data_IF_182411935281
#
_entry.id   IF_182411935281
#
_cell.length_a   1.000
_cell.length_b   1.000
_cell.length_c   1.000
_cell.angle_alpha   90.00
_cell.angle_beta   90.00
_cell.angle_gamma   90.00
#
_symmetry.space_group_name_H-M   'P 1'
#
loop_
_entity.id
_entity.type
_entity.pdbx_description
1 polymer ?
#
# COMPACT_ATOMS: atom_id res chain seq x y z
N UNK A 1 -8.49 -15.97 -4.80
CA UNK A 1 -7.34 -15.54 -4.40
C UNK A 1 -7.59 -14.73 -3.23
N UNK A 2 -6.19 -15.04 -1.99
CA UNK A 2 -5.66 -13.89 -0.86
C UNK A 2 -4.49 -13.65 -1.58
N UNK A 3 -4.59 -12.09 -1.13
CA UNK A 3 -3.33 -11.63 -1.69
C UNK A 3 -3.14 -10.49 0.23
N UNK A 4 -1.54 -10.68 0.22
CA UNK A 4 -0.84 -9.93 1.17
C UNK A 4 -0.01 -9.01 1.01
N UNK A 5 -0.26 -7.25 0.56
CA UNK A 5 0.42 -6.36 0.85
C UNK A 5 1.65 -6.30 1.09
N UNK A 6 2.74 -6.20 0.10
CA UNK A 6 4.53 -5.99 0.74
C UNK A 6 4.25 -4.79 1.17
N UNK A 7 5.26 -4.34 1.85
CA UNK A 7 5.63 -3.11 2.66
C UNK A 7 4.72 -2.17 3.34
N UNK A 8 3.81 -3.14 3.51
CA UNK A 8 2.72 -2.60 5.22
C UNK A 8 2.73 -3.89 6.41
N UNK A 9 2.47 -3.08 7.35
CA UNK A 9 1.79 -4.06 8.66
C UNK A 9 0.43 -2.97 9.03
N UNK A 10 -0.66 -3.37 8.88
CA UNK A 10 -1.59 -2.79 9.70
C UNK A 10 -1.37 -3.14 11.06
N UNK A 11 -2.00 -2.59 12.16
CA UNK A 11 -2.36 -3.04 13.71
C UNK A 11 -3.34 -4.28 13.63
N UNK A 12 -2.80 -5.34 14.23
CA UNK A 12 -3.07 -6.67 13.87
C UNK A 12 -4.49 -6.95 14.94
N UNK A 13 -5.70 -7.42 14.78
CA UNK A 13 -6.69 -7.96 15.76
C UNK A 13 -6.20 -9.12 16.60
N UNK A 14 -5.79 -9.74 16.68
CA UNK A 14 -5.44 -11.26 17.35
C UNK A 14 -4.63 -10.72 18.42
N UNK A 15 -4.75 -11.03 19.59
CA UNK A 15 -4.09 -10.71 21.18
C UNK A 15 -2.41 -11.31 20.21
N UNK A 16 -1.78 -10.36 20.46
CA UNK A 16 -0.41 -10.50 20.68
C UNK A 16 0.87 -10.02 21.57
N UNK A 17 1.89 -9.89 21.50
CA UNK A 17 2.19 -9.85 22.86
C UNK A 17 2.39 -7.86 22.75
N UNK A 18 1.78 -7.63 21.45
CA UNK A 18 1.33 -6.18 21.62
C UNK A 18 -0.20 -5.61 22.17
N UNK A 19 -1.11 -6.48 22.48
CA UNK A 19 -2.27 -6.18 23.17
C UNK A 19 -3.58 -6.41 22.47
N UNK A 20 -4.55 -6.45 23.15
CA UNK A 20 -6.27 -6.70 22.66
C UNK A 20 -5.88 -5.37 21.35
N UNK A 21 -6.88 -6.90 20.58
CA UNK A 21 -7.73 -6.06 19.44
C UNK A 21 -8.02 -4.65 19.26
N UNK A 22 -7.14 -3.49 18.17
CA UNK A 22 -6.96 -2.50 18.32
C UNK A 22 -8.36 -1.78 17.09
N UNK A 23 -8.92 -0.49 17.58
CA UNK A 23 -9.76 0.14 16.49
C UNK A 23 -9.15 0.45 15.31
N UNK A 24 -7.66 0.91 15.17
CA UNK A 24 -7.24 1.06 14.42
C UNK A 24 -7.13 0.07 13.48
N UNK A 25 -7.21 -1.58 13.28
CA UNK A 25 -7.85 -2.66 12.56
C UNK A 25 -8.62 -2.46 11.89
N UNK A 26 -10.24 -2.23 12.62
CA UNK A 26 -11.30 -1.99 11.93
C UNK A 26 -10.86 -0.73 10.91
N UNK A 27 -10.43 0.31 11.23
CA UNK A 27 -10.45 1.35 10.65
C UNK A 27 -9.12 1.13 9.59
N UNK A 28 -8.33 0.46 9.54
CA UNK A 28 -7.54 0.49 8.13
C UNK A 28 -8.24 -0.88 7.39
N UNK A 29 -9.20 -1.79 7.94
CA UNK A 29 -10.18 -2.30 6.66
C UNK A 29 -10.99 -1.77 6.12
N UNK A 30 -11.59 -0.79 7.21
CA UNK A 30 -12.53 -0.13 6.47
C UNK A 30 -12.28 0.77 5.62
N UNK A 31 -11.17 1.44 5.67
CA UNK A 31 -10.34 2.29 4.71
C UNK A 31 -9.92 1.39 3.16
N UNK A 32 -9.40 0.13 3.71
CA UNK A 32 -9.36 -0.70 2.46
C UNK A 32 -10.87 -1.16 1.83
N UNK A 33 -11.92 -1.32 2.07
CA UNK A 33 -13.15 -1.49 1.42
C UNK A 33 -13.70 -0.42 1.36
N UNK A 34 -13.46 0.91 1.66
CA UNK A 34 -13.95 2.74 0.63
C UNK A 34 -12.99 2.10 -0.30
N UNK A 35 -11.24 2.37 -0.39
CA UNK A 35 -10.75 2.57 -1.80
C UNK A 35 -10.77 1.32 -2.62
N UNK A 36 -11.18 -0.08 -2.05
CA UNK A 36 -11.25 -0.79 -2.95
C UNK A 36 -13.15 -1.60 -3.14
N UNK A 37 -13.70 -0.67 -3.47
CA UNK A 37 -14.94 -1.41 -3.21
C UNK A 37 -15.48 -2.77 -4.48
N UNK A 38 -16.40 -3.79 -4.04
CA UNK A 38 -15.92 -5.39 -3.97
C UNK A 38 -16.23 -4.57 -6.14
N UNK A 39 -15.53 -5.44 -6.95
CA UNK A 39 -15.69 -4.95 -8.38
C UNK A 39 -14.22 -4.64 -8.53
N UNK A 40 -13.57 -3.62 -8.09
CA UNK A 40 -12.34 -2.95 -8.38
C UNK A 40 -11.24 -3.53 -9.13
N UNK A 41 -11.06 -2.94 -10.07
CA UNK A 41 -9.81 -3.88 -10.74
C UNK A 41 -8.49 -3.92 -10.18
N UNK A 42 -7.70 -3.88 -9.83
CA UNK A 42 -6.17 -3.99 -9.29
C UNK A 42 -5.83 -4.77 -10.44
N UNK A 43 -4.34 -4.19 -10.11
CA UNK A 43 -2.84 -4.36 -11.09
C UNK A 43 -1.78 -5.11 -9.70
N UNK A 44 -1.58 -6.44 -10.05
CA UNK A 44 -0.92 -6.64 -9.05
C UNK A 44 0.92 -6.84 -9.69
N UNK A 45 1.83 -6.77 -8.79
CA UNK A 45 3.23 -7.00 -9.05
C UNK A 45 3.82 -7.12 -7.76
N UNK A 46 4.89 -7.61 -8.03
CA UNK A 46 6.04 -8.12 -6.90
C UNK A 46 7.39 -8.43 -7.23
N UNK A 47 8.54 -7.92 -5.88
CA UNK A 47 9.34 -7.48 -6.52
C UNK A 47 10.25 -8.47 -7.43
N UNK A 48 9.72 -9.86 -7.44
CA UNK A 48 10.42 -10.84 -7.78
C UNK A 48 9.41 -11.39 -9.37
N UNK A 49 10.44 -12.39 -10.49
CA UNK A 49 9.91 -12.12 -11.70
C UNK A 49 8.63 -12.86 -11.50
N UNK A 50 8.53 -14.23 -10.43
CA UNK A 50 7.04 -14.43 -9.87
C UNK A 50 6.41 -13.93 -8.61
N UNK A 51 4.98 -14.06 -9.49
CA UNK A 51 4.57 -13.27 -7.63
C UNK A 51 4.57 -14.93 -6.45
N UNK A 52 5.27 -14.56 -5.66
CA UNK A 52 5.18 -15.41 -4.54
C UNK A 52 4.04 -15.80 -3.49
N UNK A 53 3.77 -16.92 -2.96
CA UNK A 53 2.99 -16.94 -2.31
C UNK A 53 3.57 -17.45 -0.97
N UNK A 54 2.77 -17.20 0.38
CA UNK A 54 3.66 -17.19 1.73
C UNK A 54 2.96 -18.54 2.24
N UNK A 55 3.27 -18.63 3.83
CA UNK A 55 2.88 -20.47 4.20
C UNK A 55 1.48 -20.26 4.58
N UNK A 56 0.28 -19.39 4.07
CA UNK A 56 -1.03 -19.14 4.03
C UNK A 56 -1.69 -19.18 3.15
N UNK A 57 -0.99 -19.51 1.91
CA UNK A 57 -1.42 -19.51 0.36
C UNK A 57 -1.82 -17.93 -0.33
N UNK A 58 -1.04 -17.13 0.42
CA UNK A 58 -1.76 -15.27 0.06
C UNK A 58 -0.32 -14.72 -1.09
N UNK A 59 -0.72 -14.45 -1.89
CA UNK A 59 0.00 -14.06 -3.17
C UNK A 59 0.87 -12.71 -2.46
N UNK A 60 2.09 -12.60 -2.18
CA UNK A 60 2.73 -11.41 -2.28
C UNK A 60 3.23 -10.42 -3.27
N UNK A 61 2.57 -9.21 -3.29
CA UNK A 61 2.26 -8.50 -4.44
C UNK A 61 2.49 -6.78 -3.19
N UNK A 62 2.74 -6.01 -4.35
CA UNK A 62 2.17 -4.58 -4.24
C UNK A 62 1.11 -5.04 -5.25
N UNK A 63 -0.12 -3.77 -4.87
CA UNK A 63 -1.13 -3.69 -5.35
C UNK A 63 -1.48 -2.13 -5.86
N UNK A 64 -1.68 -1.55 -7.30
CA UNK A 64 -2.22 -0.49 -7.61
C UNK A 64 -3.59 -0.56 -8.16
N UNK A 65 -4.61 0.75 -8.20
CA UNK A 65 -5.58 0.79 -8.55
C UNK A 65 -5.57 0.85 -10.12
N UNK A 66 -6.22 0.01 -10.97
CA UNK A 66 -6.14 -0.03 -11.93
C UNK A 66 -7.08 1.24 -12.35
N UNK A 67 -6.50 2.02 -13.06
CA UNK A 67 -7.06 3.49 -13.71
C UNK A 67 -7.40 2.91 -15.19
N UNK A 68 -8.86 3.02 -15.48
CA UNK A 68 -9.09 2.61 -17.01
C UNK A 68 -9.25 3.84 -17.82
N UNK A 69 -7.74 4.08 -17.75
CA UNK A 69 -7.46 4.74 -19.02
C UNK A 69 -8.64 4.53 -20.22
N UNK A 70 -9.35 5.11 -20.52
CA UNK A 70 -10.07 4.96 -21.55
C UNK A 70 -9.81 5.98 -22.63
N UNK A 71 -9.07 4.89 -23.37
CA UNK A 71 -8.32 5.43 -24.60
C UNK A 71 -9.40 5.28 -26.08
N UNK A 72 -9.71 6.19 -25.42
CA UNK A 72 -10.60 6.57 -27.05
C UNK A 72 -9.39 7.27 -27.49
N UNK A 73 -8.50 6.65 -28.55
CA UNK A 73 -8.09 7.42 -29.60
C UNK A 73 -9.66 7.12 -30.79
N UNK A 74 -9.55 8.90 -30.77
CA UNK A 74 -10.59 8.56 -32.08
C UNK A 74 -9.91 8.46 -33.21
N UNK A 75 -10.39 7.11 -33.79
CA UNK A 75 -9.44 6.52 -35.54
C UNK A 75 -9.95 7.18 -36.20
N UNK A 76 -10.67 8.74 -36.24
CA UNK A 76 -10.99 9.43 -37.41
C UNK A 76 -10.55 10.78 -36.75
N UNK A 77 -9.66 11.26 -36.18
CA UNK A 77 -9.88 13.22 -36.53
C UNK A 77 -8.34 13.21 -36.09
N UNK A 78 -7.81 13.83 -37.09
CA UNK A 78 -6.17 14.31 -38.05
C UNK A 78 -5.79 15.95 -37.28
N UNK A 79 -7.30 16.40 -36.43
CA UNK A 79 -7.36 17.57 -36.15
C UNK A 79 -7.06 18.17 -35.08
N UNK A 80 -7.29 16.97 -33.84
CA UNK A 80 -7.19 16.94 -32.54
C UNK A 80 -5.47 16.97 -32.14
N UNK A 81 -4.97 18.47 -31.49
CA UNK A 81 -3.94 18.29 -30.71
C UNK A 81 -3.84 17.14 -29.70
N UNK A 82 -2.64 16.11 -29.99
CA UNK A 82 -2.02 15.20 -28.87
C UNK A 82 -2.28 15.50 -27.85
N UNK A 83 -3.09 15.54 -27.06
CA UNK A 83 -3.15 15.79 -25.61
C UNK A 83 -2.15 14.88 -24.78
N UNK A 84 -1.11 15.54 -24.77
CA UNK A 84 0.46 15.11 -23.98
C UNK A 84 -0.25 14.97 -22.36
N UNK A 85 -1.23 13.82 -22.00
CA UNK A 85 -1.49 13.79 -20.58
C UNK A 85 0.05 13.36 -20.00
N UNK A 86 0.13 13.93 -19.32
CA UNK A 86 0.99 13.32 -18.22
C UNK A 86 1.02 11.96 -17.72
N UNK A 87 2.24 11.25 -17.69
CA UNK A 87 1.83 9.85 -17.21
C UNK A 87 2.00 10.02 -15.92
N UNK A 88 1.06 10.44 -15.17
CA UNK A 88 0.65 10.02 -13.57
C UNK A 88 1.10 9.18 -12.71
N UNK A 89 2.35 8.65 -12.82
CA UNK A 89 2.62 7.36 -12.21
C UNK A 89 1.53 6.81 -10.92
N UNK A 90 0.56 5.36 -11.33
CA UNK A 90 0.20 4.78 -10.83
C UNK A 90 0.01 4.73 -9.14
N UNK A 91 -0.14 5.83 -8.21
CA UNK A 91 -0.34 5.29 -6.76
C UNK A 91 -0.56 4.12 -6.34
N UNK A 92 0.41 3.15 -5.72
CA UNK A 92 -0.09 2.06 -4.41
C UNK A 92 -0.86 1.95 -3.68
N UNK A 93 -2.06 0.70 -3.52
CA UNK A 93 -2.44 1.00 -2.15
C UNK A 93 -1.84 0.85 -1.12
N UNK A 94 -0.34 0.98 -1.10
CA UNK A 94 0.45 1.10 0.34
C UNK A 94 0.60 1.97 0.41
N UNK A 95 1.21 2.81 -0.70
CA UNK A 95 1.07 4.49 -0.44
C UNK A 95 -0.15 5.33 0.80
N UNK A 96 -1.04 4.74 -0.09
CA UNK A 96 -2.61 5.41 0.24
C UNK A 96 -2.58 4.99 1.90
N UNK A 97 -2.58 3.54 1.75
CA UNK A 97 -2.34 3.03 3.50
C UNK A 97 -1.71 4.05 4.58
N UNK A 98 -0.47 4.07 4.13
CA UNK A 98 0.70 4.41 4.53
C UNK A 98 0.38 5.78 5.18
N UNK A 99 0.51 6.55 4.16
CA UNK A 99 0.01 8.24 4.27
C UNK A 99 -1.10 8.81 5.19
N UNK A 100 -2.35 7.56 4.69
CA UNK A 100 -3.67 7.77 6.05
C UNK A 100 -3.72 7.61 7.40
N UNK A 101 -1.98 6.65 7.49
CA UNK A 101 -1.36 6.58 8.81
C UNK A 101 -1.94 5.33 9.30
N UNK A 102 -2.85 4.14 8.41
CA UNK A 102 -3.76 3.25 8.45
C UNK A 102 -2.38 2.17 8.48
N UNK A 103 -1.08 2.03 8.09
CA UNK A 103 -0.24 1.17 7.74
C UNK A 103 1.42 2.26 8.31
N UNK A 104 2.28 1.09 8.62
CA UNK A 104 3.78 1.58 8.39
C UNK A 104 4.50 1.10 7.09
N UNK A 105 5.48 1.77 6.97
CA UNK A 105 6.55 1.33 5.47
C UNK A 105 7.06 0.06 6.39
N UNK A 106 7.18 -0.83 6.34
CA UNK A 106 7.13 -2.57 6.71
C UNK A 106 8.10 -2.95 6.13
N UNK A 107 9.75 -3.00 6.38
CA UNK A 107 10.51 -3.58 5.82
C UNK A 107 11.23 -4.98 6.08
N UNK A 108 10.25 -5.64 6.19
CA UNK A 108 10.49 -6.75 7.42
C UNK A 108 11.15 -7.87 5.58
N UNK A 109 10.52 -7.50 4.82
CA UNK A 109 10.41 -8.71 3.76
C UNK A 109 12.12 -7.84 2.45
N UNK A 110 12.51 -6.98 3.22
CA UNK A 110 13.60 -6.05 2.79
C UNK A 110 12.57 -5.18 2.25
N UNK A 111 13.56 -3.68 1.37
CA UNK A 111 12.81 -2.31 1.21
C UNK A 111 12.11 -2.52 0.17
N UNK A 112 11.27 -1.69 -0.63
CA UNK A 112 10.64 -1.35 -1.57
C UNK A 112 12.15 -0.96 -2.87
N UNK A 113 11.69 -1.39 -3.86
CA UNK A 113 12.52 -0.92 -5.10
C UNK A 113 11.92 0.50 -5.53
N UNK A 114 13.03 0.84 -6.13
CA UNK A 114 13.12 2.24 -6.48
C UNK A 114 12.33 2.31 -7.62
N UNK A 115 11.34 3.13 -8.10
CA UNK A 115 11.06 4.47 -7.28
C UNK A 115 10.29 4.69 -5.78
N UNK A 116 9.34 3.47 -5.38
CA UNK A 116 8.78 3.02 -4.82
C UNK A 116 8.93 3.28 -3.37
N UNK A 117 10.33 2.76 -2.94
CA UNK A 117 11.15 3.20 -1.64
C UNK A 117 10.43 4.28 -0.94
N UNK A 118 11.56 5.48 -2.10
CA UNK A 118 11.02 6.64 -2.10
C UNK A 118 9.59 7.30 -1.44
N UNK A 119 8.69 6.91 -2.24
CA UNK A 119 7.30 6.99 -1.80
C UNK A 119 6.48 6.85 -0.71
N UNK A 120 7.10 5.83 -0.25
CA UNK A 120 6.90 4.42 0.91
C UNK A 120 6.97 6.06 1.83
N UNK A 121 8.32 5.95 2.08
CA UNK A 121 9.40 6.66 3.16
C UNK A 121 8.79 8.34 3.19
N UNK A 122 7.97 8.83 1.88
CA UNK A 122 7.50 10.34 2.23
C UNK A 122 6.49 10.33 2.76
N UNK A 123 5.82 8.87 2.32
CA UNK A 123 4.43 9.13 2.53
C UNK A 123 3.86 8.66 4.18
N UNK A 124 4.96 7.75 4.74
CA UNK A 124 4.90 7.69 6.42
C UNK A 124 5.69 8.67 6.93
N UNK A 125 6.61 9.65 6.47
CA UNK A 125 6.51 10.57 7.33
C UNK A 125 5.76 12.01 7.05
N UNK A 126 4.89 11.81 5.90
CA UNK A 126 3.58 12.69 5.97
C UNK A 126 2.58 12.16 7.00
N UNK A 127 2.26 10.78 7.05
CA UNK A 127 1.32 10.23 8.28
C UNK A 127 1.86 10.72 9.24
N UNK A 128 3.16 10.57 9.91
CA UNK A 128 4.44 11.00 11.20
C UNK A 128 3.94 12.45 11.85
N UNK A 129 4.47 13.50 10.85
CA UNK A 129 4.25 14.84 10.87
C UNK A 129 3.11 15.42 11.26
N UNK A 130 1.48 14.84 10.55
CA UNK A 130 0.44 15.17 10.54
C UNK A 130 -0.33 14.09 11.77
N UNK A 131 0.42 13.73 12.58
CA UNK A 131 -0.05 12.49 13.33
C UNK A 131 -1.47 11.94 13.36
N UNK A 132 -1.03 10.94 12.03
CA UNK A 132 -2.39 10.42 11.39
C UNK A 132 -2.66 9.34 11.76
N UNK A 133 -3.12 8.61 11.80
CA UNK A 133 -4.41 7.07 12.15
C UNK A 133 -3.22 6.94 12.91
N UNK A 134 -2.28 6.07 13.59
CA UNK A 134 -1.88 5.22 14.49
C UNK A 134 -0.78 5.58 14.34
N UNK A 135 -0.14 6.67 14.09
CA UNK A 135 0.89 7.82 14.29
C UNK A 135 0.51 9.15 15.60
N UNK A 136 -0.99 8.87 15.39
CA UNK A 136 -1.82 10.05 16.66
C UNK A 136 -2.40 8.83 17.79
N UNK A 137 -2.73 7.95 17.52
CA UNK A 137 -3.52 6.88 18.71
C UNK A 137 -2.38 5.99 19.16
N UNK A 138 -1.48 5.57 18.34
CA UNK A 138 -0.65 4.52 18.91
C UNK A 138 0.64 4.96 18.29
N UNK A 139 2.03 5.74 18.43
CA UNK A 139 2.91 6.35 18.02
C UNK A 139 4.05 4.85 18.61
N UNK A 140 4.61 4.44 19.65
CA UNK A 140 5.01 3.82 20.06
C UNK A 140 5.01 2.11 19.33
N UNK A 141 3.66 1.84 19.31
CA UNK A 141 3.36 0.25 18.02
C UNK A 141 4.06 0.76 16.54
N UNK A 142 3.75 2.43 15.83
CA UNK A 142 3.83 2.67 14.89
C UNK A 142 5.61 2.61 14.94
N UNK A 143 6.09 3.03 15.92
CA UNK A 143 7.39 3.58 15.57
C UNK A 143 8.42 1.80 15.76
N UNK A 144 8.21 1.13 16.89
CA UNK A 144 8.68 -0.25 17.05
C UNK A 144 8.12 -1.19 15.46
N UNK A 145 6.95 -1.36 15.12
CA UNK A 145 7.17 -1.60 13.40
C UNK A 145 7.40 -1.31 12.37
N UNK A 146 7.67 0.45 12.20
CA UNK A 146 8.44 0.64 11.40
C UNK A 146 10.04 0.30 11.22
N UNK A 147 10.23 0.28 12.56
CA UNK A 147 11.72 -0.18 12.74
C UNK A 147 12.23 -1.89 13.10
N UNK A 148 11.46 -2.61 12.68
CA UNK A 148 11.16 -4.13 12.97
C UNK A 148 12.11 -4.38 11.61
N UNK A 149 12.59 -4.98 11.67
CA UNK A 149 13.77 -5.61 10.03
C UNK A 149 14.21 -7.17 10.81
N UNK A 150 13.79 -7.83 9.90
CA UNK A 150 14.27 -9.02 9.73
C UNK A 150 15.84 -8.83 9.54
N UNK A 151 16.99 -9.61 10.07
CA UNK A 151 18.22 -9.89 9.92
C UNK A 151 18.20 -10.39 8.65
N UNK A 152 19.07 -9.94 7.51
CA UNK A 152 19.25 -10.95 6.32
C UNK A 152 19.81 -12.63 6.75
N UNK A 153 18.80 -13.18 6.18
CA UNK A 153 19.30 -14.61 5.95
C UNK A 153 20.13 -14.89 5.61
#
# INVERSE_FOLDING_TARGET
MKVRLLWVACPDSTDNAHGKEKKEDEDAAAFLRELLPEGSRISLWGPRKKLEMDSHDRVLASARRGTVVHHHAPEDRPDLPSVWMPQVEPVTIQEQLIEAGRSVYWRRDGEAPEPLHSKLEAAQKAAQEARRGIWGSNPTWAEDKANERTAPK
#
